data_IF_020320309553
#
_entry.id   IF_020320309553
#
_cell.length_a   1.000
_cell.length_b   1.000
_cell.length_c   1.000
_cell.angle_alpha   90.00
_cell.angle_beta   90.00
_cell.angle_gamma   90.00
#
_symmetry.space_group_name_H-M   'P 1'
#
loop_
_entity.id
_entity.type
_entity.pdbx_description
1 polymer ?
#
# COMPACT_ATOMS: atom_id res chain seq x y z
N UNK A 1 32.51 1.25 -12.80
CA UNK A 1 32.00 0.93 -11.62
C UNK A 1 32.57 -0.76 -11.52
N UNK A 2 32.85 -1.21 -10.15
CA UNK A 2 33.72 -2.60 -9.91
C UNK A 2 32.29 -3.77 -10.41
N UNK A 3 32.46 -4.68 -11.46
CA UNK A 3 31.20 -4.99 -11.64
C UNK A 3 30.95 -6.47 -10.49
N UNK A 4 31.55 -6.24 -10.04
CA UNK A 4 31.56 -7.19 -8.64
C UNK A 4 29.96 -6.43 -7.61
N UNK A 5 30.48 -5.69 -7.38
CA UNK A 5 29.77 -4.77 -6.68
C UNK A 5 28.15 -4.16 -6.68
N UNK A 6 28.31 -4.17 -8.73
CA UNK A 6 26.76 -3.91 -9.00
C UNK A 6 26.38 -5.71 -9.32
N UNK A 7 26.54 -6.86 -9.72
CA UNK A 7 26.74 -8.28 -9.37
C UNK A 7 26.14 -8.33 -8.18
N UNK A 8 26.55 -7.97 -6.90
CA UNK A 8 26.20 -8.26 -5.49
C UNK A 8 24.84 -7.06 -5.51
N UNK A 9 24.74 -5.93 -5.81
CA UNK A 9 23.44 -5.12 -5.38
C UNK A 9 22.17 -5.65 -6.44
N UNK A 10 22.61 -5.96 -7.69
CA UNK A 10 21.30 -7.05 -8.35
C UNK A 10 21.22 -8.07 -7.32
N UNK A 11 22.09 -8.63 -7.06
CA UNK A 11 21.25 -10.18 -6.08
C UNK A 11 20.80 -9.60 -4.94
N UNK A 12 21.35 -8.70 -4.47
CA UNK A 12 20.77 -8.18 -3.08
C UNK A 12 18.95 -7.67 -3.31
N UNK A 13 18.66 -6.71 -3.93
CA UNK A 13 17.52 -6.27 -4.86
C UNK A 13 16.72 -7.12 -4.92
N UNK A 14 17.43 -8.10 -5.94
CA UNK A 14 16.26 -9.31 -6.72
C UNK A 14 15.75 -10.43 -5.41
N UNK A 15 16.81 -10.73 -4.58
CA UNK A 15 16.32 -11.50 -3.47
C UNK A 15 15.63 -10.92 -2.72
N UNK A 16 15.89 -9.74 -2.06
CA UNK A 16 15.24 -8.67 -1.51
C UNK A 16 13.66 -8.99 -1.86
N UNK A 17 13.45 -8.19 -3.09
CA UNK A 17 12.20 -7.88 -3.45
C UNK A 17 11.38 -9.29 -3.73
N UNK A 18 11.72 -10.23 -4.12
CA UNK A 18 11.33 -11.93 -4.15
C UNK A 18 10.63 -12.29 -2.95
N UNK A 19 11.44 -11.72 -2.07
CA UNK A 19 10.89 -12.23 -0.53
C UNK A 19 9.86 -11.54 0.01
N UNK A 20 9.29 -10.41 -0.71
CA UNK A 20 8.27 -9.30 -0.98
C UNK A 20 7.46 -9.31 -2.02
N UNK A 21 7.57 -10.26 -2.87
CA UNK A 21 6.67 -10.21 -4.18
C UNK A 21 5.42 -10.44 -3.49
N UNK A 22 4.23 -10.41 -4.08
CA UNK A 22 2.77 -10.26 -3.70
C UNK A 22 2.37 -11.81 -3.78
N UNK A 23 3.05 -12.47 -4.64
CA UNK A 23 2.33 -13.55 -5.53
C UNK A 23 3.32 -14.98 -3.83
N UNK A 24 4.30 -14.73 -3.14
CA UNK A 24 5.01 -15.76 -2.21
C UNK A 24 4.16 -15.19 -1.03
N UNK A 25 4.12 -13.81 -0.85
CA UNK A 25 3.63 -12.97 -0.05
C UNK A 25 2.45 -13.88 0.65
N UNK A 26 1.23 -13.93 -0.75
CA UNK A 26 0.08 -14.40 -0.64
C UNK A 26 -0.03 -15.80 -0.20
N UNK A 27 0.71 -16.67 -1.22
CA UNK A 27 0.89 -18.02 -0.82
C UNK A 27 1.31 -18.67 0.41
N UNK A 28 1.99 -17.97 1.59
CA UNK A 28 2.78 -18.05 2.61
C UNK A 28 1.21 -17.60 3.37
N UNK A 29 0.69 -16.66 3.59
CA UNK A 29 -0.79 -16.41 3.77
C UNK A 29 -1.52 -17.47 3.91
N UNK A 30 -1.94 -17.93 3.05
CA UNK A 30 -2.80 -18.90 2.68
C UNK A 30 -2.22 -20.06 3.16
N UNK A 31 -1.36 -20.46 3.62
CA UNK A 31 -0.93 -21.97 4.82
C UNK A 31 -1.96 -21.81 5.83
N UNK A 32 -2.15 -20.14 6.30
CA UNK A 32 -2.85 -20.32 7.44
C UNK A 32 -4.34 -20.00 7.09
N UNK A 33 -4.68 -20.31 5.94
CA UNK A 33 -5.76 -19.81 5.38
C UNK A 33 -7.20 -21.37 5.62
N UNK A 34 -8.10 -21.14 6.41
CA UNK A 34 -8.93 -22.50 6.87
C UNK A 34 -10.73 -21.99 6.66
N UNK A 35 -10.77 -21.97 5.25
CA UNK A 35 -12.33 -21.51 4.95
C UNK A 35 -13.59 -22.27 5.79
N UNK A 36 -14.92 -21.30 6.07
CA UNK A 36 -15.44 -21.48 6.60
C UNK A 36 -16.80 -22.96 6.74
N UNK A 37 -16.00 -23.14 5.58
CA UNK A 37 -17.17 -24.33 4.88
C UNK A 37 -18.05 -24.32 3.84
N UNK A 38 -18.41 -22.97 3.58
CA UNK A 38 -19.69 -22.39 2.99
C UNK A 38 -18.39 -21.97 1.84
N UNK A 39 -19.11 -21.09 0.74
CA UNK A 39 -18.33 -20.25 -0.93
C UNK A 39 -17.30 -19.32 -0.21
N UNK A 40 -15.85 -19.39 -0.89
CA UNK A 40 -14.74 -18.39 -0.90
C UNK A 40 -15.00 -17.64 -2.15
N UNK A 41 -15.32 -15.89 -1.32
CA UNK A 41 -15.05 -15.07 -2.36
C UNK A 41 -13.92 -14.34 -2.19
N UNK A 42 -13.73 -13.90 -3.25
CA UNK A 42 -11.89 -12.86 -3.46
C UNK A 42 -12.51 -11.22 -3.80
N UNK A 43 -12.04 -10.83 -3.30
CA UNK A 43 -12.06 -8.94 -3.62
C UNK A 43 -10.74 -8.62 -3.39
N UNK A 44 -10.40 -8.16 -4.26
CA UNK A 44 -8.38 -7.86 -4.34
C UNK A 44 -8.66 -6.02 -4.96
N UNK A 45 -7.73 -5.25 -4.14
CA UNK A 45 -7.98 -4.21 -4.12
C UNK A 45 -6.40 -3.50 -4.12
N UNK A 46 -6.11 -2.39 -5.12
CA UNK A 46 -4.35 -1.89 -5.27
C UNK A 46 -3.90 -2.39 -6.73
N UNK A 47 -2.62 -1.81 -6.06
CA UNK A 47 -1.43 -1.88 -7.51
C UNK A 47 -1.37 -2.97 -7.96
N UNK A 48 -0.70 -4.25 -6.81
CA UNK A 48 -0.80 -5.24 -6.83
C UNK A 48 -2.09 -6.26 -7.11
N UNK A 49 -3.40 -6.13 -6.86
CA UNK A 49 -4.36 -6.64 -6.66
C UNK A 49 -4.78 -7.77 -7.61
N UNK A 50 -4.44 -7.30 -8.97
CA UNK A 50 -4.50 -8.75 -10.19
C UNK A 50 -3.79 -9.89 -9.44
N UNK A 51 -2.10 -8.94 -9.53
CA UNK A 51 -1.03 -10.24 -9.09
C UNK A 51 -1.31 -11.00 -7.94
N UNK A 52 -1.38 -10.62 -6.65
CA UNK A 52 -2.53 -10.84 -5.55
C UNK A 52 -3.53 -11.89 -5.73
N UNK A 53 -4.58 -11.66 -6.55
CA UNK A 53 -5.33 -12.59 -7.45
C UNK A 53 -5.50 -13.55 -7.83
N UNK A 54 -4.48 -13.46 -8.54
CA UNK A 54 -3.86 -14.45 -9.48
C UNK A 54 -3.37 -15.64 -8.80
N UNK A 55 -2.06 -15.17 -7.70
CA UNK A 55 -1.43 -15.90 -7.09
C UNK A 55 -2.62 -16.62 -5.81
N UNK A 56 -3.50 -16.17 -5.39
CA UNK A 56 -5.01 -16.90 -4.49
C UNK A 56 -5.18 -17.76 -5.42
N UNK A 57 -5.97 -17.64 -6.38
CA UNK A 57 -6.59 -18.61 -7.07
C UNK A 57 -5.61 -19.82 -7.70
N UNK A 58 -4.24 -19.35 -7.54
CA UNK A 58 -3.58 -20.36 -8.14
C UNK A 58 -3.28 -21.51 -7.15
N UNK A 59 -2.97 -21.03 -5.84
CA UNK A 59 -2.79 -21.62 -4.68
C UNK A 59 -4.30 -22.42 -4.16
N UNK A 60 -5.49 -21.63 -4.43
CA UNK A 60 -6.79 -22.59 -4.13
C UNK A 60 -7.36 -23.28 -5.33
N UNK A 61 -6.85 -23.34 -6.38
CA UNK A 61 -7.66 -23.90 -7.59
C UNK A 61 -8.29 -23.44 -7.74
N UNK A 62 -9.44 -22.61 -7.11
CA UNK A 62 -10.79 -21.89 -7.54
C UNK A 62 -11.38 -21.59 -6.69
N UNK A 63 -11.93 -20.03 -6.71
CA UNK A 63 -13.02 -19.08 -6.03
C UNK A 63 -14.24 -19.50 -6.71
N UNK A 64 -15.01 -18.93 -5.58
CA UNK A 64 -16.80 -19.12 -5.91
C UNK A 64 -17.15 -17.85 -6.47
N UNK A 65 -16.31 -16.60 -7.09
CA UNK A 65 -16.33 -15.55 -7.50
C UNK A 65 -15.42 -14.59 -7.08
N UNK A 66 -14.91 -13.88 -7.90
CA UNK A 66 -14.36 -12.70 -7.09
C UNK A 66 -14.28 -11.57 -7.93
N UNK A 67 -14.12 -10.36 -7.22
CA UNK A 67 -13.82 -8.95 -8.12
C UNK A 67 -12.14 -8.19 -7.78
N UNK A 68 -11.64 -8.23 -8.96
CA UNK A 68 -9.95 -7.01 -8.49
C UNK A 68 -10.35 -6.39 -9.19
N UNK A 69 -9.91 -5.13 -8.65
CA UNK A 69 -9.71 -3.76 -8.47
C UNK A 69 -7.90 -3.30 -8.67
N UNK A 70 -7.49 -2.81 -10.18
CA UNK A 70 -6.25 -2.27 -9.93
C UNK A 70 -5.99 -1.28 -10.80
N UNK A 71 -4.87 -0.52 -10.92
CA UNK A 71 -4.81 1.00 -12.26
C UNK A 71 -5.13 0.63 -13.10
N UNK A 72 -5.19 1.42 -14.36
CA UNK A 72 -4.96 1.29 -16.08
C UNK A 72 -4.44 0.79 -15.78
N UNK A 73 -3.93 -0.24 -17.20
CA UNK A 73 -3.01 -1.35 -17.83
C UNK A 73 -2.32 -2.04 -16.49
N UNK A 74 -2.64 -2.82 -15.17
CA UNK A 74 -2.34 -3.22 -14.83
C UNK A 74 -2.86 -4.64 -14.49
N UNK A 75 -3.86 -4.97 -15.19
CA UNK A 75 -4.16 -6.26 -15.45
C UNK A 75 -3.50 -6.96 -16.50
N UNK A 76 -3.72 -7.91 -16.63
CA UNK A 76 -2.10 -8.76 -17.11
C UNK A 76 -2.71 -10.00 -17.79
N UNK A 77 -4.01 -10.51 -17.70
CA UNK A 77 -4.41 -11.95 -17.94
C UNK A 77 -5.97 -11.98 -17.48
N UNK A 78 -6.95 -12.55 -17.42
CA UNK A 78 -7.96 -13.28 -16.86
C UNK A 78 -7.50 -14.48 -16.20
N UNK A 79 -8.31 -14.17 -15.12
CA UNK A 79 -8.12 -14.70 -13.81
C UNK A 79 -9.68 -15.67 -13.22
N UNK A 80 -9.70 -16.84 -13.95
CA UNK A 80 -11.06 -17.83 -13.51
C UNK A 80 -11.83 -17.35 -12.64
N UNK A 81 -12.99 -17.44 -13.14
CA UNK A 81 -14.00 -16.62 -11.90
C UNK A 81 -14.29 -15.83 -10.95
N UNK A 82 -13.35 -14.61 -11.39
CA UNK A 82 -13.00 -13.34 -10.92
C UNK A 82 -12.98 -12.13 -11.87
N UNK A 83 -13.79 -11.07 -11.59
CA UNK A 83 -14.19 -9.73 -12.51
C UNK A 83 -12.84 -8.87 -12.59
N UNK A 84 -12.44 -8.64 -13.52
CA UNK A 84 -11.05 -7.70 -13.16
C UNK A 84 -11.23 -6.15 -13.44
N UNK A 85 -11.46 -5.22 -13.29
CA UNK A 85 -11.29 -4.21 -13.29
C UNK A 85 -10.46 -2.81 -13.01
N UNK A 86 -10.55 -1.85 -14.12
CA UNK A 86 -9.07 -1.32 -13.94
C UNK A 86 -9.64 0.39 -13.53
N UNK A 87 -9.19 1.08 -12.62
CA UNK A 87 -9.35 2.30 -12.21
C UNK A 87 -8.46 3.51 -11.84
N UNK A 88 -8.84 4.86 -11.55
CA UNK A 88 -8.38 6.13 -11.59
C UNK A 88 -7.69 5.80 -9.92
N UNK A 89 -6.30 5.99 -10.20
CA UNK A 89 -5.22 5.84 -9.22
C UNK A 89 -4.21 7.20 -9.81
N UNK A 90 -4.18 8.22 -9.01
CA UNK A 90 -4.22 7.88 -7.72
C UNK A 90 -5.74 8.65 -6.94
N UNK A 91 -6.05 9.51 -7.92
CA UNK A 91 -7.64 10.12 -7.62
C UNK A 91 -8.66 8.95 -7.86
N UNK A 92 -10.30 9.05 -6.94
CA UNK A 92 -10.69 7.76 -7.70
C UNK A 92 -11.83 8.20 -8.76
N UNK A 93 -12.01 7.51 -9.65
CA UNK A 93 -12.77 8.39 -10.73
C UNK A 93 -13.82 6.65 -10.80
N UNK A 94 -14.92 7.10 -11.71
CA UNK A 94 -16.13 6.63 -12.14
C UNK A 94 -16.31 5.43 -12.21
N UNK A 95 -14.72 4.69 -12.27
CA UNK A 95 -14.41 3.05 -12.58
C UNK A 95 -13.93 2.36 -11.18
N UNK A 96 -13.33 2.94 -10.21
CA UNK A 96 -13.38 3.11 -8.74
C UNK A 96 -14.58 2.96 -8.44
N UNK A 97 -15.64 3.67 -8.84
CA UNK A 97 -16.89 3.33 -7.79
C UNK A 97 -17.55 2.19 -8.61
N UNK A 98 -17.57 2.20 -10.15
CA UNK A 98 -18.19 1.28 -10.14
C UNK A 98 -17.83 -0.25 -9.89
N UNK A 99 -16.50 -0.55 -9.80
CA UNK A 99 -16.02 -1.60 -9.50
C UNK A 99 -16.15 -1.76 -8.16
N UNK A 100 -15.85 -0.97 -7.27
CA UNK A 100 -16.21 -1.46 -5.90
C UNK A 100 -17.59 -1.61 -5.25
N UNK A 101 -18.72 -0.87 -6.04
CA UNK A 101 -20.11 -1.35 -6.28
C UNK A 101 -20.57 -3.26 -6.86
N UNK A 102 -19.66 -3.37 -7.50
CA UNK A 102 -18.97 -4.65 -7.92
C UNK A 102 -18.71 -5.86 -6.69
N UNK A 103 -17.76 -5.33 -5.78
CA UNK A 103 -17.00 -5.81 -4.91
C UNK A 103 -18.15 -5.97 -3.76
N UNK A 104 -19.07 -5.41 -3.43
CA UNK A 104 -20.44 -4.94 -2.41
C UNK A 104 -21.14 -5.89 -2.84
N UNK A 105 -21.49 -6.07 -3.86
CA UNK A 105 -23.00 -7.13 -4.76
C UNK A 105 -22.88 -8.38 -4.35
N UNK A 106 -21.08 -8.47 -4.87
CA UNK A 106 -20.43 -10.12 -4.57
C UNK A 106 -20.57 -10.72 -3.24
N UNK A 107 -20.81 -9.36 -2.56
CA UNK A 107 -20.51 -10.04 -0.97
C UNK A 107 -21.95 -9.98 0.05
N UNK A 108 -22.68 -9.63 -1.00
CA UNK A 108 -24.37 -9.21 -0.37
C UNK A 108 -24.86 -11.05 0.05
N UNK A 109 -25.53 -11.12 1.04
CA UNK A 109 -26.43 -12.23 1.00
C UNK A 109 -25.10 -13.10 1.63
N UNK A 110 -24.11 -13.24 2.32
CA UNK A 110 -23.15 -14.41 2.50
C UNK A 110 -23.86 -14.74 4.20
N UNK A 111 -23.52 -16.11 4.50
CA UNK A 111 -23.85 -17.05 5.67
C UNK A 111 -22.71 -16.81 6.29
N UNK A 112 -22.57 -17.05 7.65
CA UNK A 112 -21.68 -17.50 8.69
C UNK A 112 -20.39 -18.76 8.65
N UNK A 113 -20.72 -19.19 7.19
CA UNK A 113 -20.00 -20.34 6.72
C UNK A 113 -19.37 -19.83 5.45
N UNK A 114 -19.68 -18.97 4.92
CA UNK A 114 -18.79 -18.21 3.98
C UNK A 114 -17.91 -17.08 3.99
N UNK A 115 -16.82 -17.52 3.48
CA UNK A 115 -15.66 -16.63 3.88
C UNK A 115 -14.98 -15.62 2.61
N UNK A 116 -14.86 -14.54 2.96
CA UNK A 116 -13.79 -12.97 1.64
C UNK A 116 -12.80 -13.43 2.03
N UNK A 117 -11.79 -13.74 1.02
CA UNK A 117 -10.56 -13.81 1.04
C UNK A 117 -10.02 -12.23 0.63
N UNK A 118 -10.02 -11.32 1.02
CA UNK A 118 -9.68 -9.42 1.20
C UNK A 118 -8.24 -9.60 0.80
N UNK A 119 -7.79 -9.37 -0.53
CA UNK A 119 -6.47 -8.67 -0.80
C UNK A 119 -6.29 -7.73 -0.61
N UNK A 120 -5.24 -6.78 -0.14
CA UNK A 120 -5.30 -5.61 -0.32
C UNK A 120 -4.02 -5.02 -0.35
N UNK A 121 -3.42 -3.92 -1.24
CA UNK A 121 -2.41 -3.27 -1.44
C UNK A 121 -2.39 -1.98 -1.66
N UNK A 122 -1.16 -1.24 -1.64
CA UNK A 122 -1.12 0.03 -2.14
C UNK A 122 -1.66 0.43 -3.16
N UNK A 123 -2.52 1.91 -2.97
CA UNK A 123 -3.53 2.38 -3.49
C UNK A 123 -4.66 2.27 -3.06
N UNK A 124 -5.12 1.33 -2.52
CA UNK A 124 -6.62 0.97 -2.40
C UNK A 124 -7.53 2.25 -1.97
N UNK A 125 -6.81 3.19 -1.53
CA UNK A 125 -7.69 4.48 -0.96
C UNK A 125 -8.57 4.93 -2.58
N UNK A 126 -7.80 4.96 -3.36
CA UNK A 126 -8.57 5.51 -4.22
C UNK A 126 -9.09 4.60 -5.48
N UNK A 127 -8.79 2.95 -5.28
CA UNK A 127 -8.86 1.88 -5.76
C UNK A 127 -10.65 0.92 -5.62
N UNK A 128 -10.42 1.43 -4.39
CA UNK A 128 -11.50 1.15 -3.64
C UNK A 128 -12.38 2.06 -2.78
N UNK A 129 -13.05 2.39 -3.68
CA UNK A 129 -13.62 3.19 -3.36
C UNK A 129 -15.54 3.64 -3.74
N UNK A 130 -16.53 3.85 -2.45
CA UNK A 130 -18.02 4.26 -3.20
C UNK A 130 -18.63 4.90 -2.16
N UNK A 131 -18.41 6.42 -2.63
CA UNK A 131 -18.56 7.39 -2.24
C UNK A 131 -20.58 7.26 -1.57
N UNK A 132 -20.66 7.45 -0.47
CA UNK A 132 -21.96 8.25 -0.06
C UNK A 132 -22.94 9.66 -0.04
N UNK A 133 -21.88 10.14 -0.90
CA UNK A 133 -22.48 11.69 -1.63
C UNK A 133 -22.05 11.44 -3.16
N UNK A 134 -22.07 12.11 -4.05
CA UNK A 134 -22.13 12.60 -5.63
C UNK A 134 -20.38 12.40 -5.35
N UNK A 135 -19.91 11.97 -6.06
CA UNK A 135 -18.50 12.00 -6.06
C UNK A 135 -17.67 13.58 -6.83
N UNK A 136 -18.39 14.14 -7.30
CA UNK A 136 -17.80 15.31 -7.52
C UNK A 136 -17.60 16.09 -6.12
N UNK A 137 -18.28 15.85 -5.20
CA UNK A 137 -18.49 16.29 -3.97
C UNK A 137 -17.02 15.79 -3.43
N UNK A 138 -17.44 14.70 -3.25
CA UNK A 138 -16.19 13.97 -3.07
C UNK A 138 -14.54 14.14 -3.03
N UNK A 139 -14.50 14.88 -4.37
CA UNK A 139 -13.57 15.21 -5.36
C UNK A 139 -13.26 16.55 -4.36
N UNK A 140 -13.88 17.64 -4.51
CA UNK A 140 -13.85 19.17 -4.00
C UNK A 140 -13.58 19.30 -2.81
N UNK A 141 -14.50 18.04 -1.24
CA UNK A 141 -13.54 18.39 -0.13
C UNK A 141 -12.41 17.40 -0.48
N UNK A 142 -11.87 16.28 -0.75
CA UNK A 142 -10.23 15.82 -0.69
C UNK A 142 -9.69 17.24 -1.53
N UNK A 143 -10.09 17.72 -2.09
CA UNK A 143 -9.00 18.87 -2.81
C UNK A 143 -9.41 20.27 -2.15
N UNK A 144 -10.42 20.80 -1.25
CA UNK A 144 -10.30 21.72 0.37
C UNK A 144 -9.49 21.08 0.99
N UNK A 145 -9.08 20.03 1.27
CA UNK A 145 -8.32 19.08 2.30
C UNK A 145 -6.68 19.19 1.60
N UNK A 146 -6.56 18.87 1.11
CA UNK A 146 -5.30 18.98 0.21
C UNK A 146 -4.75 20.59 0.25
N UNK A 147 -5.26 21.45 -0.26
CA UNK A 147 -5.42 22.81 -0.35
C UNK A 147 -4.86 23.99 0.87
N UNK A 148 -5.37 22.95 2.36
CA UNK A 148 -5.43 23.79 3.18
C UNK A 148 -4.43 22.82 4.03
N UNK A 149 -3.45 21.84 3.11
CA UNK A 149 -2.27 20.96 3.84
C UNK A 149 -2.88 20.65 5.25
N UNK A 150 -4.12 19.41 5.45
CA UNK A 150 -4.76 18.93 6.32
C UNK A 150 -3.29 17.77 6.54
N UNK A 151 -3.29 17.03 6.94
CA UNK A 151 -2.27 15.87 7.53
C UNK A 151 -3.16 14.48 6.74
N UNK A 152 -2.47 13.29 6.70
CA UNK A 152 -3.26 12.11 5.91
C UNK A 152 -3.91 11.77 7.30
N UNK A 153 -4.48 12.16 8.65
CA UNK A 153 -4.75 10.91 9.57
C UNK A 153 -5.93 12.14 9.88
N UNK A 154 -6.24 13.19 9.60
CA UNK A 154 -6.93 14.55 9.50
C UNK A 154 -7.82 13.88 7.64
N UNK A 155 -7.35 14.42 6.99
CA UNK A 155 -7.82 13.24 5.73
C UNK A 155 -8.70 12.14 5.74
N UNK A 156 -7.94 11.01 5.96
CA UNK A 156 -8.66 10.29 6.20
C UNK A 156 -9.91 9.75 7.45
N UNK A 157 -9.26 10.65 8.11
CA UNK A 157 -11.12 10.75 9.12
C UNK A 157 -12.02 11.41 9.37
N UNK A 158 -12.08 12.43 7.79
CA UNK A 158 -13.41 12.67 6.54
C UNK A 158 -13.58 11.71 6.06
N UNK A 159 -12.68 11.09 4.97
CA UNK A 159 -13.22 10.20 4.01
C UNK A 159 -13.37 8.68 4.14
N UNK A 160 -13.11 8.28 5.51
CA UNK A 160 -13.86 7.20 6.08
C UNK A 160 -15.69 7.27 6.13
N UNK A 161 -15.82 8.98 7.04
CA UNK A 161 -17.41 8.83 6.89
C UNK A 161 -18.04 9.10 5.67
N UNK A 162 -17.31 9.54 4.90
CA UNK A 162 -18.05 9.74 2.99
C UNK A 162 -17.86 8.30 2.23
N UNK A 163 -17.34 7.15 2.98
CA UNK A 163 -17.54 6.18 2.13
C UNK A 163 -18.25 5.01 2.75
N UNK A 164 -18.87 3.98 1.29
CA UNK A 164 -19.57 2.93 2.08
C UNK A 164 -18.27 1.82 2.26
N UNK A 165 -17.28 1.37 2.50
CA UNK A 165 -16.32 0.52 2.47
C UNK A 165 -15.36 1.16 3.13
N UNK A 166 -14.89 2.09 3.78
CA UNK A 166 -13.46 2.51 4.63
C UNK A 166 -14.26 2.38 5.91
N UNK A 167 -12.97 2.79 7.00
CA UNK A 167 -13.07 2.60 8.24
C UNK A 167 -14.32 1.24 8.68
N UNK A 168 -13.53 0.19 8.06
CA UNK A 168 -14.23 -1.19 8.46
C UNK A 168 -15.71 -1.81 8.20
N UNK A 169 -16.40 -0.34 7.07
CA UNK A 169 -17.71 -0.51 6.52
C UNK A 169 -17.36 -2.00 5.66
N UNK A 170 -16.28 -2.33 4.62
CA UNK A 170 -16.42 -3.82 3.82
C UNK A 170 -16.51 -5.02 4.95
N UNK A 171 -16.00 -5.09 6.29
CA UNK A 171 -15.62 -5.68 6.91
C UNK A 171 -17.11 -5.83 7.26
N UNK A 172 -18.42 -4.85 7.51
CA UNK A 172 -19.23 -5.29 7.52
C UNK A 172 -20.64 -5.40 6.74
N UNK A 173 -20.05 -5.25 5.61
CA UNK A 173 -21.37 -5.26 4.45
C UNK A 173 -20.81 -7.19 4.16
N UNK A 174 -19.67 -7.36 4.87
CA UNK A 174 -19.43 -9.12 4.69
C UNK A 174 -19.94 -9.72 5.58
N UNK A 175 -20.04 -9.26 6.60
CA UNK A 175 -21.09 -9.67 8.11
C UNK A 175 -22.56 -10.71 7.51
N UNK A 176 -22.35 -11.99 7.83
CA UNK A 176 -21.52 -12.91 8.84
C UNK A 176 -20.58 -13.28 8.04
N UNK A 177 -20.69 -13.49 7.07
CA UNK A 177 -18.97 -14.38 6.91
C UNK A 177 -17.69 -13.86 7.56
N UNK A 178 -16.60 -14.55 7.31
CA UNK A 178 -15.34 -14.06 7.93
C UNK A 178 -14.96 -13.25 6.67
N UNK A 179 -13.94 -12.13 7.26
CA UNK A 179 -12.96 -11.75 5.82
C UNK A 179 -11.39 -12.25 6.71
N UNK A 180 -10.96 -12.89 5.37
CA UNK A 180 -9.85 -13.27 5.79
C UNK A 180 -8.22 -12.19 5.16
N UNK A 181 -8.02 -11.37 5.85
CA UNK A 181 -7.50 -10.28 5.02
C UNK A 181 -5.85 -10.76 4.96
N UNK A 182 -5.44 -10.39 3.86
CA UNK A 182 -3.46 -10.18 3.40
C UNK A 182 -3.63 -9.25 2.75
N UNK A 183 -2.33 -7.86 3.55
CA UNK A 183 -2.01 -6.41 3.04
C UNK A 183 -0.56 -6.91 2.94
N UNK A 184 -0.31 -6.35 1.87
CA UNK A 184 0.71 -5.62 0.90
C UNK A 184 1.14 -4.21 1.65
N UNK A 185 1.37 -4.09 2.80
CA UNK A 185 1.46 -1.97 3.27
C UNK A 185 2.66 -1.64 2.64
N UNK A 186 2.10 -0.62 1.81
CA UNK A 186 3.05 0.37 1.71
C UNK A 186 3.30 1.79 2.50
N UNK A 187 2.80 1.79 3.64
CA UNK A 187 2.76 2.52 5.12
C UNK A 187 3.24 2.07 6.11
N UNK A 188 4.40 3.46 6.40
CA UNK A 188 5.31 3.22 7.30
C UNK A 188 4.44 3.07 8.86
N UNK A 189 4.80 1.57 9.26
CA UNK A 189 5.05 1.55 10.97
C UNK A 189 3.30 0.54 10.75
N UNK A 190 2.61 0.19 9.52
CA UNK A 190 1.46 -0.66 8.95
C UNK A 190 0.52 -0.63 9.64
N UNK A 191 0.05 0.61 10.01
CA UNK A 191 -1.30 1.00 10.66
C UNK A 191 -2.55 0.77 9.83
N UNK A 192 -3.22 -0.72 10.15
CA UNK A 192 -4.30 -1.54 9.42
C UNK A 192 -5.49 -0.17 9.05
N UNK A 193 -5.68 0.44 10.51
CA UNK A 193 -6.67 1.45 10.31
C UNK A 193 -6.20 2.88 9.04
N UNK A 194 -4.75 3.05 8.37
CA UNK A 194 -4.45 3.99 7.54
C UNK A 194 -4.56 3.09 5.76
N UNK A 195 -3.91 1.93 5.89
CA UNK A 195 -3.91 1.40 4.56
C UNK A 195 -5.29 1.17 3.79
N UNK A 196 -5.45 1.53 3.28
CA UNK A 196 -6.34 1.79 1.81
C UNK A 196 -7.64 2.85 2.81
N UNK A 197 -7.66 3.32 3.85
CA UNK A 197 -8.54 3.97 5.26
C UNK A 197 -9.45 2.81 5.54
N UNK A 198 -8.79 1.80 5.78
CA UNK A 198 -8.96 0.77 7.01
C UNK A 198 -10.17 -0.41 6.40
N UNK A 199 -10.60 -0.38 5.23
CA UNK A 199 -12.08 -0.84 4.78
C UNK A 199 -12.30 -2.33 5.78
N UNK A 200 -11.11 -2.89 6.32
CA UNK A 200 -11.87 -4.10 7.25
C UNK A 200 -10.82 -3.96 8.61
N UNK A 201 -10.56 -2.54 8.63
CA UNK A 201 -10.48 -2.36 10.01
C UNK A 201 -11.00 -1.42 11.03
N UNK A 202 -11.09 -1.36 12.46
CA UNK A 202 -11.77 -1.23 12.82
C UNK A 202 -11.12 0.51 13.16
N UNK A 203 -12.31 1.87 13.15
CA UNK A 203 -11.63 3.19 12.81
C UNK A 203 -11.57 4.12 14.85
N UNK A 204 -10.35 3.91 14.96
CA UNK A 204 -10.77 4.48 16.26
C UNK A 204 -11.09 6.77 16.56
N UNK A 205 -10.95 6.89 15.13
CA UNK A 205 -11.50 8.11 14.92
C UNK A 205 -13.04 8.43 15.10
N UNK A 206 -13.29 9.63 15.86
CA UNK A 206 -14.86 9.82 16.05
C UNK A 206 -15.63 10.74 15.39
N UNK A 207 -16.99 10.86 15.71
CA UNK A 207 -17.86 12.12 15.09
C UNK A 207 -17.09 13.40 15.08
N UNK A 208 -16.69 13.40 16.52
CA UNK A 208 -16.05 14.91 17.43
C UNK A 208 -15.25 15.37 16.44
N UNK A 209 -14.09 13.78 16.25
CA UNK A 209 -13.19 14.69 15.22
C UNK A 209 -12.90 14.97 14.01
N UNK A 210 -13.96 14.04 13.49
CA UNK A 210 -14.53 14.32 11.90
C UNK A 210 -15.23 16.02 12.15
N UNK A 211 -15.91 16.23 12.73
CA UNK A 211 -16.67 17.93 13.10
C UNK A 211 -15.41 18.58 13.11
N UNK A 212 -14.71 18.32 14.20
CA UNK A 212 -13.59 19.24 14.81
C UNK A 212 -12.72 19.66 13.03
N UNK A 213 -12.21 18.70 13.02
CA UNK A 213 -11.31 19.08 11.41
C UNK A 213 -12.33 19.60 10.81
N UNK A 214 -13.56 19.51 10.46
CA UNK A 214 -14.42 20.16 8.97
C UNK A 214 -14.66 21.94 9.39
N UNK A 215 -14.35 21.84 10.74
CA UNK A 215 -14.91 23.00 11.48
C UNK A 215 -12.80 23.70 11.23
N UNK A 216 -12.00 23.24 11.54
CA UNK A 216 -10.82 23.92 11.73
C UNK A 216 -10.25 24.59 10.53
N UNK A 217 -10.99 23.31 9.16
CA UNK A 217 -10.69 24.06 7.67
C UNK A 217 -12.01 24.71 7.15
N UNK A 218 -12.98 25.16 7.53
CA UNK A 218 -14.16 25.90 7.13
C UNK A 218 -14.73 24.89 6.02
N UNK A 219 -14.46 23.56 5.78
CA UNK A 219 -14.91 23.02 4.91
C UNK A 219 -16.24 23.28 4.09
N UNK A 220 -16.63 23.44 2.88
CA UNK A 220 -17.88 23.34 2.54
C UNK A 220 -18.09 21.99 2.06
N UNK A 221 -19.47 21.97 3.00
CA UNK A 221 -20.07 20.24 2.95
C UNK A 221 -21.83 20.47 2.89
N UNK A 222 -22.23 19.78 1.63
CA UNK A 222 -23.86 19.57 1.68
C UNK A 222 -24.32 18.93 3.34
N UNK A 223 -25.83 19.41 2.94
CA UNK A 223 -26.40 18.81 4.49
C UNK A 223 -25.85 17.12 4.14
N UNK A 224 -25.62 16.56 3.51
CA UNK A 224 -25.83 14.88 3.49
C UNK A 224 -24.22 14.42 3.92
N UNK A 225 -23.34 15.47 2.98
CA UNK A 225 -22.10 15.04 4.24
C UNK A 225 -21.92 15.14 5.56
N UNK A 226 -22.72 16.65 5.98
CA UNK A 226 -22.42 16.91 7.08
C UNK A 226 -23.40 16.16 8.11
N UNK A 227 -24.06 15.19 7.75
CA UNK A 227 -25.07 14.01 8.48
C UNK A 227 -24.17 13.13 8.59
N UNK A 228 -23.37 12.95 7.61
CA UNK A 228 -22.41 11.59 7.59
C UNK A 228 -21.08 11.70 8.17
N UNK A 229 -20.93 13.07 8.44
CA UNK A 229 -19.81 13.55 9.84
C UNK A 229 -20.12 13.20 10.88
N UNK A 230 -21.73 13.05 11.12
CA UNK A 230 -22.26 12.98 12.63
C UNK A 230 -22.38 11.02 12.57
N UNK A 231 -22.12 10.75 11.99
CA UNK A 231 -22.55 9.03 12.06
C UNK A 231 -21.41 8.05 12.35
N UNK A 232 -21.13 7.80 13.43
CA UNK A 232 -20.16 6.82 13.77
C UNK A 232 -19.31 5.19 12.87
N UNK A 233 -18.07 5.54 12.78
CA UNK A 233 -17.95 4.23 12.14
C UNK A 233 -17.56 3.14 13.14
N UNK A 234 -17.21 1.21 12.31
CA UNK A 234 -17.34 0.44 13.74
C UNK A 234 -15.66 0.56 14.56
N UNK A 235 -16.27 0.56 15.64
CA UNK A 235 -14.90 1.14 16.75
C UNK A 235 -14.49 -0.69 16.77
N UNK A 236 -15.19 -1.57 16.71
CA UNK A 236 -14.89 -3.45 16.78
C UNK A 236 -15.70 -3.92 15.96
N UNK A 237 -14.42 -4.82 15.23
CA UNK A 237 -14.70 -5.84 14.06
C UNK A 237 -14.28 -7.00 14.42
N UNK A 238 -15.30 -8.05 14.59
CA UNK A 238 -15.74 -9.53 15.04
C UNK A 238 -14.88 -10.68 14.17
N UNK A 239 -15.60 -10.21 13.27
CA UNK A 239 -15.53 -10.76 11.42
C UNK A 239 -14.07 -10.74 10.81
N UNK A 240 -13.06 -10.57 11.66
CA UNK A 240 -11.81 -10.19 10.48
C UNK A 240 -10.72 -10.67 11.33
N UNK A 241 -10.13 -10.86 10.37
CA UNK A 241 -8.54 -11.64 10.21
C UNK A 241 -7.83 -11.01 9.29
N UNK A 242 -6.55 -10.26 9.99
CA UNK A 242 -5.59 -9.82 9.23
C UNK A 242 -4.02 -10.23 9.20
N UNK A 243 -3.72 -10.78 7.83
CA UNK A 243 -2.20 -11.31 7.60
C UNK A 243 -1.53 -9.67 7.05
N UNK A 244 -0.07 -9.48 7.51
CA UNK A 244 0.50 -8.10 6.88
C UNK A 244 1.64 -9.29 6.10
N UNK A 245 1.35 -9.17 5.31
CA UNK A 245 2.80 -10.00 4.08
C UNK A 245 4.04 -9.36 3.43
N UNK A 246 3.56 -8.22 3.22
CA UNK A 246 4.93 -7.50 2.73
C UNK A 246 4.81 -5.68 3.92
N UNK A 247 6.26 -5.46 3.91
CA UNK A 247 6.30 -4.55 5.03
C UNK A 247 8.08 -3.88 4.64
N UNK A 248 7.97 -2.94 4.35
CA UNK A 248 9.14 -1.97 4.18
C UNK A 248 10.46 -2.80 5.46
N UNK A 249 9.85 -3.00 6.68
CA UNK A 249 10.54 -3.84 7.66
C UNK A 249 10.44 -5.11 7.02
N UNK A 250 9.81 -6.12 6.63
CA UNK A 250 10.35 -7.34 5.70
C UNK A 250 11.00 -7.10 4.62
N UNK A 251 10.97 -6.11 3.96
CA UNK A 251 12.01 -5.91 2.74
C UNK A 251 13.28 -5.66 3.40
N UNK A 252 13.35 -4.84 4.06
CA UNK A 252 15.28 -4.77 4.71
C UNK A 252 15.38 -5.76 5.47
N UNK A 253 14.70 -6.47 6.34
CA UNK A 253 15.19 -8.03 6.54
C UNK A 253 15.49 -9.02 5.95
N UNK A 254 14.88 -8.98 4.68
CA UNK A 254 15.41 -9.93 3.48
C UNK A 254 16.54 -9.52 2.38
N UNK A 255 16.26 -7.90 2.60
CA UNK A 255 18.10 -7.28 2.11
C UNK A 255 19.13 -7.88 3.11
N UNK A 256 19.13 -7.69 4.56
CA UNK A 256 19.88 -8.06 4.98
C UNK A 256 20.40 -9.74 4.94
N UNK A 257 19.12 -10.27 5.50
CA UNK A 257 19.94 -11.99 5.14
C UNK A 257 20.56 -11.71 3.62
N UNK A 258 20.05 -11.44 2.33
CA UNK A 258 21.20 -11.53 0.98
C UNK A 258 22.44 -10.92 1.08
N UNK A 259 22.57 -10.13 1.93
CA UNK A 259 23.82 -9.22 2.10
C UNK A 259 24.60 -9.81 3.51
N UNK A 260 23.98 -10.98 4.29
CA UNK A 260 25.01 -12.17 4.89
C UNK A 260 25.39 -13.33 4.58
N UNK A 261 24.39 -13.35 3.22
CA UNK A 261 24.85 -14.15 2.22
C UNK A 261 26.32 -14.02 1.60
N UNK A 262 25.68 -12.62 1.59
CA UNK A 262 27.36 -11.89 0.64
C UNK A 262 28.75 -11.42 0.94
N UNK A 263 28.89 -12.33 2.45
CA UNK A 263 29.64 -11.91 3.86
C UNK A 263 29.84 -10.42 4.06
N UNK A 264 28.72 -9.71 3.63
CA UNK A 264 28.55 -8.06 4.20
C UNK A 264 27.51 -8.36 5.77
N UNK A 265 28.35 -7.88 6.57
CA UNK A 265 27.79 -7.55 7.77
C UNK A 265 26.66 -6.06 8.10
N UNK A 266 25.44 -6.87 7.81
CA UNK A 266 24.24 -5.19 7.58
C UNK A 266 23.86 -4.72 8.65
N UNK A 267 23.44 -3.12 8.60
CA UNK A 267 23.45 -2.58 9.78
C UNK A 267 21.93 -1.68 9.04
N UNK A 268 20.94 -2.14 9.89
CA UNK A 268 19.80 -1.46 9.58
C UNK A 268 19.86 -0.22 10.35
N UNK A 269 20.01 1.00 9.43
CA UNK A 269 19.83 2.38 9.70
C UNK A 269 18.15 3.15 10.44
N UNK A 270 17.27 2.42 9.31
CA UNK A 270 16.03 2.63 9.45
C UNK A 270 14.99 1.93 8.57
N UNK A 271 13.79 1.67 9.03
CA UNK A 271 12.84 1.20 8.30
C UNK A 271 11.76 2.13 8.42
N UNK A 272 11.58 3.43 8.55
CA UNK A 272 11.16 4.54 8.71
C UNK A 272 11.82 5.87 8.08
N UNK A 273 12.44 5.78 7.17
CA UNK A 273 12.57 6.52 6.24
C UNK A 273 11.93 7.80 5.67
N UNK A 274 11.28 8.97 6.09
CA UNK A 274 10.66 9.58 5.66
C UNK A 274 10.86 11.11 4.76
N UNK A 275 12.13 11.25 4.82
CA UNK A 275 13.06 13.00 4.74
C UNK A 275 12.85 12.91 3.04
N UNK A 276 13.27 13.95 3.31
CA UNK A 276 13.49 13.89 0.82
C UNK A 276 13.99 13.54 0.48
N UNK A 277 14.09 12.85 -0.63
CA UNK A 277 14.93 11.80 -1.59
C UNK A 277 16.42 12.35 -1.46
N UNK A 278 16.76 13.88 -2.23
CA UNK A 278 18.18 14.06 -2.14
C UNK A 278 18.79 14.35 -0.99
N UNK A 279 18.15 14.54 0.18
CA UNK A 279 19.07 14.29 1.74
C UNK A 279 19.30 13.00 2.03
N UNK A 280 18.49 12.19 1.88
CA UNK A 280 18.58 10.47 1.98
C UNK A 280 19.97 10.20 0.95
N UNK A 281 20.09 10.76 -0.12
CA UNK A 281 20.96 10.26 -0.84
C UNK A 281 21.83 10.98 -0.85
N UNK A 282 22.86 12.31 -0.36
CA UNK A 282 23.73 12.65 0.79
C UNK A 282 23.49 12.10 1.91
N UNK A 283 23.05 11.74 2.71
CA UNK A 283 23.12 11.27 4.08
C UNK A 283 23.78 10.17 3.79
N UNK A 284 23.23 9.09 3.06
CA UNK A 284 23.77 7.59 2.80
C UNK A 284 25.51 7.60 2.02
N UNK A 285 25.71 8.65 1.32
CA UNK A 285 26.71 8.99 0.38
C UNK A 285 27.87 9.28 1.36
N UNK A 286 27.15 10.01 2.69
CA UNK A 286 28.44 10.44 3.73
C UNK A 286 28.82 9.35 4.63
N UNK A 287 27.84 8.52 5.08
CA UNK A 287 27.77 6.60 5.31
C UNK A 287 28.77 6.60 4.79
N UNK A 288 28.23 6.16 3.23
CA UNK A 288 29.73 5.39 2.33
C UNK A 288 31.14 6.03 2.69
N UNK A 289 30.95 7.34 2.35
CA UNK A 289 32.44 7.97 2.69
C UNK A 289 33.37 7.59 4.04
N UNK A 290 32.44 7.23 5.42
CA UNK A 290 33.11 7.51 6.90
C UNK A 290 33.75 5.92 6.75
N UNK A 291 32.69 5.04 5.93
CA UNK A 291 33.32 3.92 5.96
C UNK A 291 33.88 2.86 4.99
N UNK A 292 34.52 3.69 3.96
CA UNK A 292 34.82 3.33 2.55
C UNK A 292 36.32 2.78 3.04
N UNK A 293 37.08 1.79 2.65
CA UNK A 293 38.47 1.21 3.04
C UNK A 293 38.67 0.91 4.36
N UNK A 294 37.45 0.89 5.12
CA UNK A 294 37.76 -0.35 6.65
C UNK A 294 38.51 -1.35 6.39
N UNK A 295 38.26 -2.27 5.24
CA UNK A 295 38.42 -3.22 5.14
C UNK A 295 37.46 -4.17 5.16
N UNK A 296 36.15 -3.66 5.97
CA UNK A 296 35.19 -4.18 6.55
C UNK A 296 33.89 -4.17 4.88
N UNK A 297 33.48 -5.34 4.62
CA UNK A 297 32.10 -5.69 3.79
C UNK A 297 30.74 -5.23 4.66
N UNK A 298 30.60 -4.10 4.53
CA UNK A 298 29.46 -3.28 5.19
C UNK A 298 28.37 -2.83 4.39
N UNK A 299 26.81 -3.29 4.91
CA UNK A 299 25.92 -3.00 3.85
C UNK A 299 25.34 -2.10 4.60
N UNK A 300 24.69 -0.80 4.47
CA UNK A 300 23.59 0.42 5.45
C UNK A 300 22.89 -0.15 4.92
N UNK A 301 21.36 -0.40 5.18
CA UNK A 301 19.58 -0.62 5.20
C UNK A 301 18.89 0.42 5.50
N UNK A 302 18.36 1.10 4.49
CA UNK A 302 17.48 2.22 4.91
C UNK A 302 16.04 1.90 3.89
N UNK A 303 15.14 1.97 5.31
CA UNK A 303 13.54 1.47 3.46
C UNK A 303 13.01 2.14 4.48
N UNK A 304 12.04 3.34 3.45
CA UNK A 304 10.62 3.97 3.75
C UNK A 304 10.28 4.47 2.54
N UNK A 305 9.47 5.72 2.71
CA UNK A 305 9.22 6.20 1.93
C UNK A 305 9.24 8.00 1.63
N UNK A 306 10.38 7.99 1.05
CA UNK A 306 10.79 9.75 0.64
C UNK A 306 9.93 10.47 -0.07
N UNK A 307 10.38 11.72 0.33
CA UNK A 307 9.02 12.65 -0.69
C UNK A 307 9.97 13.33 -1.69
N UNK A 308 9.76 14.04 -3.11
CA UNK A 308 10.45 14.87 -3.95
C UNK A 308 9.59 16.24 -3.92
N UNK A 309 10.11 17.51 -3.50
CA UNK A 309 9.51 18.66 -3.58
C UNK A 309 9.81 19.11 -4.91
N UNK A 310 8.40 19.19 -6.44
CA UNK A 310 8.72 19.26 -7.57
C UNK A 310 9.04 20.91 -7.80
N UNK A 311 9.99 20.90 -8.26
CA UNK A 311 10.55 22.31 -8.45
C UNK A 311 10.69 22.77 -10.25
N UNK A 312 10.24 21.59 -10.82
CA UNK A 312 10.66 21.69 -12.48
C UNK A 312 9.65 21.19 -13.34
N UNK A 313 9.79 20.91 -14.78
CA UNK A 313 8.81 20.18 -15.34
C UNK A 313 10.20 18.30 -15.83
N UNK A 314 10.66 18.38 -14.76
CA UNK A 314 11.49 17.28 -15.21
C UNK A 314 10.63 15.66 -15.35
N UNK A 315 11.72 14.59 -15.73
CA UNK A 315 10.65 13.18 -15.42
C UNK A 315 11.68 12.53 -14.42
N UNK A 316 11.01 11.84 -13.44
CA UNK A 316 11.70 10.60 -12.82
C UNK A 316 11.03 10.36 -11.32
N UNK A 317 11.50 10.11 -10.57
CA UNK A 317 11.10 9.62 -8.78
C UNK A 317 12.19 9.82 -7.89
N UNK A 318 11.68 9.44 -6.76
CA UNK A 318 12.35 9.49 -5.26
C UNK A 318 13.24 8.58 -5.20
N UNK A 319 13.39 7.37 -5.98
CA UNK A 319 14.55 6.63 -5.61
C UNK A 319 15.57 7.16 -6.77
N UNK A 320 15.18 7.36 -7.97
CA UNK A 320 15.88 7.92 -8.68
C UNK A 320 16.78 9.77 -8.52
N UNK A 321 15.55 10.64 -7.74
CA UNK A 321 16.28 11.27 -7.11
C UNK A 321 17.42 10.96 -6.02
N UNK A 322 17.34 9.96 -4.66
CA UNK A 322 18.19 9.75 -3.70
C UNK A 322 19.38 9.22 -4.48
N UNK A 323 19.44 7.82 -5.70
CA UNK A 323 20.63 7.54 -6.08
C UNK A 323 21.12 8.60 -6.73
N UNK A 324 20.53 9.58 -7.54
CA UNK A 324 21.47 10.62 -8.42
C UNK A 324 22.44 11.75 -7.36
N UNK A 325 21.51 11.97 -5.97
CA UNK A 325 22.02 13.32 -5.33
C UNK A 325 23.08 12.06 -4.84
N UNK A 326 23.16 10.68 -4.36
CA UNK A 326 24.68 10.36 -3.70
C UNK A 326 25.88 10.25 -4.96
N UNK A 327 25.08 10.32 -5.77
CA UNK A 327 26.38 10.20 -6.77
C UNK A 327 27.83 11.05 -6.48
N UNK A 328 27.98 12.77 -6.05
CA UNK A 328 29.06 13.19 -5.66
C UNK A 328 29.85 12.50 -4.88
N UNK A 329 29.22 11.88 -3.35
CA UNK A 329 29.69 11.96 -2.18
C UNK A 329 30.59 10.26 -2.89
N UNK A 330 30.08 9.79 -3.71
CA UNK A 330 30.60 8.33 -3.98
C UNK A 330 31.81 8.24 -4.83
N UNK A 331 32.23 8.95 -5.62
CA UNK A 331 32.98 9.34 -6.44
C UNK A 331 34.37 9.01 -6.00
N UNK A 332 35.58 8.07 -6.61
CA UNK A 332 36.81 7.67 -6.69
C UNK A 332 36.30 6.31 -5.32
N UNK A 333 35.32 6.23 -5.08
CA UNK A 333 34.98 4.99 -3.90
C UNK A 333 34.52 3.80 -4.52
N UNK A 334 35.25 2.72 -3.79
CA UNK A 334 34.64 1.45 -3.80
C UNK A 334 33.54 0.96 -3.41
N UNK A 335 32.53 1.64 -3.13
CA UNK A 335 31.15 1.65 -2.62
C UNK A 335 30.24 2.03 -3.81
N UNK A 336 28.66 1.44 -3.28
CA UNK A 336 27.72 1.46 -4.23
C UNK A 336 26.59 1.97 -3.27
N UNK A 337 25.31 2.79 -4.19
CA UNK A 337 24.00 3.12 -3.37
C UNK A 337 23.11 3.17 -4.69
N UNK A 338 22.00 2.10 -4.14
CA UNK A 338 21.18 1.88 -4.83
C UNK A 338 19.59 1.92 -3.98
N UNK A 339 18.86 2.40 -4.88
CA UNK A 339 17.22 2.47 -4.24
C UNK A 339 16.28 2.20 -5.37
N UNK A 340 15.43 1.24 -4.71
CA UNK A 340 14.37 0.80 -5.20
C UNK A 340 13.20 0.78 -4.88
N UNK A 341 12.10 1.01 -5.76
CA UNK A 341 10.70 0.95 -5.28
C UNK A 341 9.93 -0.61 -5.56
N UNK A 342 10.03 -0.95 -4.65
CA UNK A 342 9.16 -2.75 -4.33
C UNK A 342 8.10 -2.87 -4.62
N UNK A 343 7.33 -1.93 -5.95
CA UNK A 343 6.42 -2.14 -6.55
C UNK A 343 6.52 -1.77 -7.89
N UNK A 344 7.85 -1.90 -8.19
CA UNK A 344 8.64 -1.89 -9.48
C UNK A 344 8.19 -0.80 -10.66
N UNK A 345 8.06 0.42 -9.73
CA UNK A 345 7.81 1.56 -10.48
C UNK A 345 7.97 2.97 -9.52
N UNK A 346 9.14 3.75 -10.24
CA UNK A 346 9.78 5.16 -9.32
C UNK A 346 9.09 6.85 -9.91
N UNK A 347 8.01 6.90 -9.36
CA UNK A 347 7.74 8.35 -10.37
C UNK A 347 6.52 7.92 -11.16
N UNK A 348 6.44 8.72 -12.41
CA UNK A 348 5.20 8.43 -13.67
C UNK A 348 6.78 8.05 -14.65
N UNK A 349 7.59 6.69 -14.54
CA UNK A 349 8.42 6.07 -15.30
C UNK A 349 8.21 4.86 -15.16
N UNK A 350 9.28 4.06 -15.79
CA UNK A 350 9.20 3.13 -16.28
C UNK A 350 9.93 2.06 -15.50
N UNK A 351 11.20 2.99 -14.54
CA UNK A 351 12.13 2.53 -13.65
C UNK A 351 11.42 1.71 -12.30
#
# INVERSE_FOLDING_TARGET
MNETLRAHADTIIREAIRAVLPDEAVRRALEGFAPGGGRVLLVAAGKAAWQMAHAAVAALGSVDGGVVVTKYGHVKGEIPGVACYEAGHPVPDENSFAATAAALDLVQGLTAGDTVLFLLSGGGSALFEKPLIPGAELQDITGQLLACGADIVEINTIRKRLSAVKGGRFALACAPAKVYSIVLSDILGDPLDMIASGPAAPDSSTCADAQAIAAKYGLRLSDAARALLGQETPKELTNVETQITGSVRQLCAAAAAACEKLGYRPVLLTDRLDCEAREAGRFLADIARTHAGSGEKLAYLAGGETVVHLTGHGLGGRNQELALAAVPGLAGLAAAVFSVGSDGTDGPTDA
#
